data_IF_637665239243
#
_entry.id   IF_637665239243
#
_cell.length_a   1.000
_cell.length_b   1.000
_cell.length_c   1.000
_cell.angle_alpha   90.00
_cell.angle_beta   90.00
_cell.angle_gamma   90.00
#
_symmetry.space_group_name_H-M   'P 1'
#
loop_
_entity.id
_entity.type
_entity.pdbx_description
1 polymer ?
#
# COMPACT_ATOMS: atom_id res chain seq x y z
N UNK A 1 0.73 -4.71 -16.20
CA UNK A 1 0.58 -3.42 -15.49
C UNK A 1 1.29 -3.00 -14.65
N UNK A 2 2.62 -4.28 -14.36
CA UNK A 2 3.64 -3.76 -13.76
C UNK A 2 4.20 -3.24 -12.83
N UNK A 3 2.91 -3.68 -11.19
CA UNK A 3 3.23 -3.47 -9.70
C UNK A 3 3.45 -4.98 -9.27
N UNK A 4 4.53 -4.99 -8.02
CA UNK A 4 5.14 -5.65 -7.32
C UNK A 4 4.56 -5.07 -6.11
N UNK A 5 4.22 -5.72 -5.37
CA UNK A 5 3.44 -5.32 -3.77
C UNK A 5 3.91 -6.36 -2.80
N UNK A 6 4.78 -6.58 -1.76
CA UNK A 6 5.24 -7.41 -1.27
C UNK A 6 5.12 -6.85 0.60
N UNK A 7 3.89 -7.52 1.33
CA UNK A 7 3.74 -7.37 2.21
C UNK A 7 5.08 -7.38 3.49
N UNK A 8 5.00 -6.32 4.21
CA UNK A 8 6.43 -6.54 5.42
C UNK A 8 6.22 -6.70 6.51
N UNK A 9 4.69 -6.07 6.79
CA UNK A 9 4.23 -6.05 8.28
C UNK A 9 3.41 -5.13 8.74
N UNK A 10 2.85 -5.60 9.86
CA UNK A 10 1.82 -4.95 10.57
C UNK A 10 2.03 -4.62 11.72
N UNK A 11 2.03 -2.97 12.16
CA UNK A 11 2.39 -2.68 13.68
C UNK A 11 1.33 -1.31 13.96
N UNK A 12 0.59 -1.33 14.77
CA UNK A 12 -0.34 -0.29 15.64
C UNK A 12 -0.76 0.00 14.83
N UNK A 13 -1.88 -0.44 13.68
CA UNK A 13 -2.83 -0.46 12.74
C UNK A 13 -2.12 0.17 11.65
N UNK A 14 -0.64 0.00 11.41
CA UNK A 14 -0.13 0.55 9.94
C UNK A 14 0.10 -1.08 9.59
N UNK A 15 0.41 -0.81 7.96
CA UNK A 15 0.88 -1.65 6.87
C UNK A 15 1.82 -1.30 6.18
N UNK A 16 2.93 -2.35 6.42
CA UNK A 16 3.97 -2.16 5.92
C UNK A 16 4.20 -2.48 4.37
N UNK A 17 4.03 -1.74 3.47
CA UNK A 17 4.31 -2.41 2.03
C UNK A 17 5.39 -2.15 1.19
N UNK A 18 5.84 -3.22 0.43
CA UNK A 18 7.63 -2.57 -0.68
C UNK A 18 6.86 -2.90 -1.64
N UNK A 19 6.97 -1.82 -2.50
CA UNK A 19 6.30 -1.59 -3.80
C UNK A 19 7.32 -1.45 -4.99
N UNK A 20 7.25 -2.34 -5.84
CA UNK A 20 7.93 -2.66 -7.17
C UNK A 20 7.53 -1.90 -8.68
N UNK A 21 7.95 -1.77 -9.61
CA UNK A 21 7.77 -1.19 -10.86
C UNK A 21 7.24 -0.26 -11.30
N UNK A 22 6.06 -0.22 -12.09
CA UNK A 22 5.42 0.58 -12.50
C UNK A 22 4.95 2.04 -11.59
N UNK A 23 4.72 1.40 -10.32
CA UNK A 23 4.30 1.57 -8.73
C UNK A 23 5.39 2.38 -8.40
N UNK A 24 6.53 2.59 -9.08
CA UNK A 24 7.94 3.51 -8.02
C UNK A 24 8.74 4.38 -9.16
N UNK A 25 8.02 4.43 -10.09
CA UNK A 25 8.72 5.65 -11.62
C UNK A 25 7.86 6.57 -11.24
N UNK A 26 6.25 6.54 -11.25
CA UNK A 26 5.70 8.14 -11.37
C UNK A 26 4.90 7.97 -10.02
N UNK A 27 5.26 9.31 -9.31
CA UNK A 27 4.94 9.94 -8.44
C UNK A 27 3.00 9.71 -7.67
N UNK A 28 2.68 10.37 -9.25
CA UNK A 28 1.35 10.28 -9.41
C UNK A 28 0.76 8.62 -8.64
N UNK A 29 0.80 7.58 -10.05
CA UNK A 29 0.48 6.55 -9.69
C UNK A 29 0.83 5.81 -8.53
N UNK A 30 1.59 5.80 -7.81
CA UNK A 30 2.44 5.66 -6.37
C UNK A 30 1.24 6.36 -5.36
N UNK A 31 0.77 7.49 -5.50
CA UNK A 31 -0.13 7.59 -4.82
C UNK A 31 -1.75 7.24 -4.80
N UNK A 32 -2.01 7.43 -5.81
CA UNK A 32 -3.37 6.64 -6.28
C UNK A 32 -3.42 5.13 -5.72
N UNK A 33 -2.52 4.44 -6.18
CA UNK A 33 -2.51 3.41 -6.03
C UNK A 33 -2.38 2.49 -4.25
N UNK A 34 -1.96 3.65 -3.47
CA UNK A 34 -1.88 3.48 -2.25
C UNK A 34 -2.78 3.95 -1.38
N UNK A 35 -3.93 4.95 -1.99
CA UNK A 35 -5.04 4.79 -1.75
C UNK A 35 -5.84 3.72 -1.69
N UNK A 36 -5.90 3.26 -2.97
CA UNK A 36 -6.88 2.26 -3.47
C UNK A 36 -6.45 0.94 -2.55
N UNK A 37 -5.29 0.46 -2.21
CA UNK A 37 -5.11 -0.40 -1.48
C UNK A 37 -5.45 -0.16 0.23
N UNK A 38 -5.18 1.18 0.36
CA UNK A 38 -5.49 1.72 1.66
C UNK A 38 -7.29 1.46 2.12
N UNK A 39 -7.20 1.57 1.13
CA UNK A 39 -9.54 1.76 1.41
C UNK A 39 -10.07 0.38 0.91
N UNK A 40 -9.05 -0.30 0.28
CA UNK A 40 -9.04 -2.05 -0.11
C UNK A 40 -9.10 -2.88 1.36
N UNK A 41 -7.84 -2.28 2.24
CA UNK A 41 -7.57 -2.76 3.36
C UNK A 41 -8.31 -2.59 4.09
N UNK A 42 -8.53 -1.49 4.87
CA UNK A 42 -9.92 -1.11 5.59
C UNK A 42 -10.83 -1.90 5.80
N UNK A 43 -11.37 -1.88 4.38
CA UNK A 43 -13.04 -2.55 4.80
C UNK A 43 -12.75 -4.13 4.87
N UNK A 44 -11.78 -5.12 4.40
CA UNK A 44 -11.78 -6.15 4.92
C UNK A 44 -10.77 -6.41 6.08
N UNK A 45 -10.24 -5.39 6.81
CA UNK A 45 -9.31 -5.30 8.01
C UNK A 45 -9.87 -3.49 8.87
N UNK A 46 -10.51 -3.98 9.48
CA UNK A 46 -11.14 -2.47 9.89
C UNK A 46 -9.89 -1.74 10.79
N UNK A 47 -8.71 -2.64 11.50
CA UNK A 47 -8.07 -2.32 11.84
C UNK A 47 -6.75 -1.12 11.31
N UNK A 48 -7.13 -1.33 10.14
CA UNK A 48 -5.64 -0.66 9.46
C UNK A 48 -5.92 1.01 9.43
N UNK A 49 -5.34 1.38 10.00
CA UNK A 49 -5.23 3.15 10.30
C UNK A 49 -4.59 3.25 8.77
N UNK A 50 -3.11 3.08 8.57
CA UNK A 50 -2.51 3.66 7.36
C UNK A 50 -1.91 2.00 6.41
N UNK A 51 -1.48 3.10 5.21
CA UNK A 51 -0.47 2.01 4.90
C UNK A 51 0.62 2.99 4.62
N UNK A 52 1.91 2.54 4.62
CA UNK A 52 3.22 3.05 4.31
C UNK A 52 3.83 2.09 3.58
N UNK A 53 4.79 3.09 2.68
CA UNK A 53 6.05 2.05 1.61
C UNK A 53 6.89 2.43 2.82
N UNK A 54 7.88 1.33 2.40
CA UNK A 54 8.89 0.96 3.07
C UNK A 54 10.35 0.79 2.22
#
# INVERSE_FOLDING_TARGET
DGGDITFRGFKDGVVYLHMKGACSGCPSSTATLRHGIQNLLRHYVPDVVEVRPM
#
